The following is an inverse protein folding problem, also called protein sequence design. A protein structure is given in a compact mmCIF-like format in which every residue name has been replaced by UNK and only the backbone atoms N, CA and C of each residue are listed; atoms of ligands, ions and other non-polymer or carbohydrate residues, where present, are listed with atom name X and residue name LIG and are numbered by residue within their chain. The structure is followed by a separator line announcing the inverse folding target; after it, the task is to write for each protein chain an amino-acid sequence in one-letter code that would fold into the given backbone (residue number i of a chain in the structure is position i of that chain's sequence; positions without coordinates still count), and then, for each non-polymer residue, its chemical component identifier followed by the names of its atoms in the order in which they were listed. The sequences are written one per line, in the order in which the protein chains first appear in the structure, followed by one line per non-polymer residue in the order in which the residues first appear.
data_IF_066861434061
#
_entry.id   IF_066861434061
#
_cell.length_a   1.000
_cell.length_b   1.000
_cell.length_c   1.000
_cell.angle_alpha   90.00
_cell.angle_beta   90.00
_cell.angle_gamma   90.00
#
_symmetry.space_group_name_H-M   'P 1'
#
loop_
_entity.id
_entity.type
_entity.pdbx_description
1 polymer ?
#
# COMPACT_ATOMS: atom_id res chain seq x y z
N UNK A 1 -11.11 61.78 -24.90
CA UNK A 1 -10.10 60.69 -24.69
C UNK A 1 -10.79 60.21 -23.64
N UNK A 2 -11.74 59.05 -23.41
CA UNK A 2 -11.37 57.58 -23.93
C UNK A 2 -10.46 57.04 -22.85
N UNK A 3 -10.71 55.84 -22.66
CA UNK A 3 -9.92 55.08 -21.88
C UNK A 3 -9.70 54.71 -20.80
N UNK A 4 -9.54 54.12 -19.51
CA UNK A 4 -10.60 53.18 -18.92
C UNK A 4 -10.03 52.47 -17.71
N UNK A 5 -11.29 51.89 -17.30
CA UNK A 5 -11.53 50.95 -15.93
C UNK A 5 -10.50 50.13 -16.19
N UNK A 6 -9.48 49.45 -14.95
CA UNK A 6 -9.01 48.76 -14.79
C UNK A 6 -10.32 47.42 -14.34
N UNK A 7 -10.34 46.48 -15.21
CA UNK A 7 -11.54 45.73 -14.35
C UNK A 7 -10.70 44.56 -13.49
N UNK A 8 -11.48 43.88 -12.63
CA UNK A 8 -10.77 42.83 -11.61
C UNK A 8 -10.32 42.16 -11.92
N UNK A 9 -8.82 41.99 -11.71
CA UNK A 9 -8.23 40.80 -12.47
C UNK A 9 -7.68 39.65 -11.43
N UNK A 10 -8.76 38.89 -11.58
CA UNK A 10 -8.00 36.88 -11.63
C UNK A 10 -7.88 36.29 -10.40
N UNK A 11 -8.90 35.87 -9.94
CA UNK A 11 -8.89 34.53 -9.18
C UNK A 11 -7.59 33.73 -8.62
N UNK A 12 -7.90 33.46 -7.58
CA UNK A 12 -6.74 32.44 -7.10
C UNK A 12 -7.07 30.78 -7.84
N UNK A 13 -6.21 30.42 -8.64
CA UNK A 13 -5.91 29.02 -8.82
C UNK A 13 -5.79 28.12 -7.52
N UNK A 14 -6.78 27.73 -7.60
CA UNK A 14 -7.18 26.55 -6.52
C UNK A 14 -6.59 25.63 -7.17
N UNK A 15 -5.49 24.90 -6.03
CA UNK A 15 -4.45 23.27 -7.17
C UNK A 15 -5.68 22.71 -7.52
N UNK A 16 -5.63 22.07 -8.78
CA UNK A 16 -6.90 20.61 -9.40
C UNK A 16 -6.07 19.47 -8.38
N UNK A 17 -7.13 19.05 -8.11
CA UNK A 17 -6.61 17.90 -6.95
C UNK A 17 -6.62 16.52 -7.56
N UNK A 18 -5.63 15.88 -7.41
CA UNK A 18 -5.37 14.57 -8.55
C UNK A 18 -6.50 13.36 -7.95
N UNK A 19 -7.71 13.65 -7.21
CA UNK A 19 -8.68 13.05 -6.24
C UNK A 19 -9.28 12.01 -6.94
N UNK A 20 -8.98 10.62 -7.14
CA UNK A 20 -9.76 9.51 -7.47
C UNK A 20 -11.36 10.14 -7.36
N UNK A 21 -12.48 9.43 -8.51
CA UNK A 21 -13.84 9.72 -8.07
C UNK A 21 -13.84 9.12 -6.91
N UNK A 22 -15.12 9.71 -6.11
CA UNK A 22 -15.58 8.82 -4.99
C UNK A 22 -16.46 7.74 -4.98
N UNK A 23 -16.27 6.70 -4.40
CA UNK A 23 -16.68 5.36 -4.61
C UNK A 23 -18.02 4.66 -3.42
N UNK A 24 -18.43 3.67 -3.61
CA UNK A 24 -19.65 3.28 -2.87
C UNK A 24 -19.01 2.86 -1.54
N UNK A 25 -19.97 3.23 -0.71
CA UNK A 25 -19.14 2.06 0.78
C UNK A 25 -19.27 0.44 0.16
N UNK A 26 -20.41 0.28 -0.74
CA UNK A 26 -20.23 -1.13 -1.29
C UNK A 26 -18.82 -1.38 -1.69
N UNK A 27 -18.81 -0.93 -2.37
CA UNK A 27 -16.99 -1.07 -3.78
C UNK A 27 -15.90 -1.44 -2.49
N UNK A 28 -16.25 -0.23 -0.90
CA UNK A 28 -14.98 -0.85 0.15
C UNK A 28 -14.96 -2.35 0.30
N UNK A 29 -16.52 -2.67 0.98
CA UNK A 29 -16.59 -3.34 1.91
C UNK A 29 -16.67 -4.93 0.86
N UNK A 30 -16.38 -4.77 -0.56
CA UNK A 30 -15.70 -5.94 -1.46
C UNK A 30 -14.35 -6.27 -0.79
N UNK A 31 -13.64 -5.40 -0.63
CA UNK A 31 -11.92 -5.24 -0.56
C UNK A 31 -11.80 -5.98 0.62
N UNK A 32 -11.31 -7.18 1.17
CA UNK A 32 -11.06 -7.49 2.72
C UNK A 32 -9.94 -7.32 3.05
N UNK A 33 -9.88 -6.41 3.47
CA UNK A 33 -8.70 -6.07 4.24
C UNK A 33 -8.80 -6.60 5.67
N UNK A 34 -7.43 -6.98 6.02
CA UNK A 34 -6.94 -7.85 7.18
C UNK A 34 -6.02 -7.24 8.19
N UNK A 35 -5.83 -7.27 9.28
CA UNK A 35 -4.61 -7.40 9.98
C UNK A 35 -3.73 -8.68 9.77
N UNK A 36 -2.57 -8.81 9.40
CA UNK A 36 -1.21 -10.05 8.81
C UNK A 36 -0.33 -9.91 10.21
N UNK A 37 -0.01 -10.89 11.19
CA UNK A 37 1.56 -11.27 10.99
C UNK A 37 2.59 -11.52 10.19
N UNK A 38 3.97 -10.57 10.38
CA UNK A 38 4.91 -11.39 9.13
C UNK A 38 5.12 -12.40 9.89
N UNK A 39 5.48 -13.68 9.56
CA UNK A 39 6.39 -15.01 10.09
C UNK A 39 7.68 -15.19 9.85
N UNK A 40 7.90 -15.12 8.54
CA UNK A 40 8.99 -15.16 7.56
C UNK A 40 8.93 -13.69 6.39
N UNK A 41 10.36 -13.47 6.25
CA UNK A 41 10.75 -12.40 5.18
C UNK A 41 12.20 -12.50 4.59
N UNK A 42 12.24 -13.04 3.70
CA UNK A 42 13.09 -13.30 2.55
C UNK A 42 13.34 -12.54 1.47
N UNK A 43 14.56 -12.06 0.70
CA UNK A 43 14.42 -11.51 -0.51
C UNK A 43 14.37 -12.57 -1.80
N UNK A 44 13.67 -11.91 -1.97
CA UNK A 44 12.87 -12.00 -3.76
C UNK A 44 14.29 -13.19 -4.43
N UNK A 45 13.72 -14.28 -4.55
CA UNK A 45 15.06 -15.00 -5.83
C UNK A 45 15.71 -14.54 -6.61
N UNK A 46 14.33 -13.70 -7.88
CA UNK A 46 14.54 -13.73 -8.81
C UNK A 46 13.99 -11.66 -9.09
N UNK A 47 14.03 -11.33 -7.98
CA UNK A 47 13.86 -10.16 -7.86
C UNK A 47 14.43 -8.94 -7.08
N UNK A 48 15.19 -7.59 -7.31
CA UNK A 48 15.87 -7.34 -6.48
C UNK A 48 15.01 -5.97 -6.06
N UNK A 49 14.04 -5.58 -6.51
CA UNK A 49 13.36 -4.88 -5.11
C UNK A 49 11.79 -5.48 -4.31
N UNK A 50 11.92 -6.90 -4.51
CA UNK A 50 11.06 -7.40 -4.17
C UNK A 50 11.63 -8.77 -2.76
N UNK A 51 10.66 -8.17 -1.42
CA UNK A 51 10.99 -9.11 -0.63
C UNK A 51 9.68 -10.14 -0.91
N UNK A 52 9.68 -11.55 0.04
CA UNK A 52 8.67 -12.45 -0.28
C UNK A 52 8.65 -12.59 1.25
N UNK A 53 6.84 -12.62 1.65
CA UNK A 53 6.60 -12.57 3.30
C UNK A 53 5.77 -13.99 3.18
N UNK A 54 6.32 -14.41 4.41
CA UNK A 54 4.80 -15.49 4.68
C UNK A 54 4.24 -14.78 5.77
N UNK A 55 2.83 -14.91 5.89
CA UNK A 55 1.53 -14.07 6.81
C UNK A 55 1.00 -14.85 7.63
N UNK A 56 0.80 -14.39 8.77
CA UNK A 56 0.07 -15.21 9.60
C UNK A 56 -1.46 -14.23 9.45
N UNK A 57 -2.25 -14.82 8.34
CA UNK A 57 -3.22 -13.62 8.40
C UNK A 57 -4.75 -14.31 9.43
N UNK A 58 -4.53 -15.56 10.45
CA UNK A 58 -5.90 -15.61 10.70
C UNK A 58 -6.50 -16.80 10.05
N UNK A 59 -6.26 -17.33 8.64
CA UNK A 59 -7.05 -18.47 8.29
C UNK A 59 -5.88 -19.64 8.46
N UNK A 60 -5.22 -20.00 9.65
CA UNK A 60 -4.50 -21.24 10.14
C UNK A 60 -3.53 -21.43 9.28
N UNK A 61 -3.27 -21.10 7.60
CA UNK A 61 -2.54 -21.78 6.64
C UNK A 61 -1.51 -20.80 6.41
N UNK A 62 0.12 -20.13 6.21
CA UNK A 62 0.76 -19.43 5.81
C UNK A 62 0.32 -18.81 4.29
N UNK A 63 0.19 -17.43 4.45
CA UNK A 63 -0.01 -16.77 3.13
C UNK A 63 1.24 -16.21 2.75
N UNK A 64 1.05 -16.38 1.22
CA UNK A 64 2.73 -15.52 0.78
C UNK A 64 2.37 -14.46 0.13
N UNK A 65 2.90 -13.13 0.15
CA UNK A 65 3.42 -12.43 -0.46
C UNK A 65 4.45 -11.99 -1.18
N UNK A 66 4.58 -11.17 -2.32
CA UNK A 66 5.79 -10.22 -2.90
C UNK A 66 5.41 -9.20 -2.58
N UNK A 67 6.49 -8.30 -1.64
CA UNK A 67 6.26 -7.27 -1.43
C UNK A 67 7.38 -6.17 -2.17
N UNK A 68 6.68 -5.21 -2.82
CA UNK A 68 7.79 -4.54 -3.33
C UNK A 68 8.77 -3.03 -2.31
N UNK A 69 9.45 -3.58 -1.17
CA UNK A 69 9.43 -2.54 -0.31
C UNK A 69 11.39 -2.95 0.22
N UNK A 70 12.17 -3.50 -0.24
CA UNK A 70 13.62 -4.32 -0.45
C UNK A 70 14.22 -3.18 -0.33
N UNK A 71 14.17 -2.17 -0.55
CA UNK A 71 14.85 -0.34 -1.12
C UNK A 71 14.93 -0.09 0.34
N UNK A 72 13.75 -0.27 1.18
CA UNK A 72 13.00 0.45 2.25
C UNK A 72 13.27 -0.61 4.12
N UNK A 73 13.34 -1.71 3.73
CA UNK A 73 13.56 -2.50 4.94
C UNK A 73 13.82 -3.64 4.86
N UNK A 74 15.11 -3.77 5.71
CA UNK A 74 15.36 -5.83 6.06
C UNK A 74 14.75 -6.39 6.00
N UNK A 75 14.52 -7.55 5.57
CA UNK A 75 13.68 -8.97 6.10
C UNK A 75 13.64 -8.86 7.43
N UNK A 76 14.83 -9.28 8.32
CA UNK A 76 14.93 -9.55 9.91
C UNK A 76 14.24 -8.18 10.69
N UNK A 77 13.75 -7.03 9.98
CA UNK A 77 13.48 -6.12 10.62
C UNK A 77 11.75 -5.92 10.43
N UNK A 78 11.27 -6.85 9.97
CA UNK A 78 9.48 -7.36 9.35
C UNK A 78 9.06 -8.25 10.20
N UNK A 79 10.08 -9.34 10.34
CA UNK A 79 9.40 -10.68 10.71
C UNK A 79 9.15 -10.11 12.44
N UNK A 80 7.68 -10.53 12.79
CA UNK A 80 6.99 -10.30 13.77
C UNK A 80 6.19 -9.07 13.78
N UNK A 81 6.02 -8.38 12.83
CA UNK A 81 5.43 -7.41 12.50
C UNK A 81 4.28 -7.29 12.41
N UNK A 82 3.05 -6.94 12.92
CA UNK A 82 1.80 -6.62 11.92
C UNK A 82 1.42 -5.59 11.00
N UNK A 83 1.26 -5.66 10.01
CA UNK A 83 0.80 -5.07 8.83
C UNK A 83 -0.56 -4.93 8.20
N UNK A 84 -1.01 -4.27 7.31
CA UNK A 84 -2.37 -4.30 6.53
C UNK A 84 -2.29 -4.99 5.29
N UNK A 85 -3.51 -5.87 4.91
CA UNK A 85 -3.35 -6.45 3.73
C UNK A 85 -4.86 -6.42 3.18
N UNK A 86 -4.60 -6.54 1.63
CA UNK A 86 -5.81 -6.96 1.11
C UNK A 86 -5.72 -8.51 0.78
N UNK A 87 -6.51 -9.26 1.53
CA UNK A 87 -6.67 -11.07 1.56
C UNK A 87 -7.42 -11.50 0.18
N UNK A 88 -8.19 -10.75 -0.40
CA UNK A 88 -8.63 -11.38 -1.50
C UNK A 88 -8.56 -10.98 -2.98
N UNK A 89 -7.65 -10.52 -3.62
CA UNK A 89 -6.90 -10.05 -4.38
C UNK A 89 -6.53 -11.54 -4.87
N UNK A 90 -6.97 -12.04 -6.48
CA UNK A 90 -6.70 -13.17 -7.31
C UNK A 90 -5.11 -13.30 -7.28
N UNK A 91 -4.59 -14.56 -6.89
CA UNK A 91 -3.55 -14.71 -7.10
C UNK A 91 -2.82 -14.24 -8.26
N UNK A 92 -1.57 -13.43 -7.75
CA UNK A 92 -0.71 -13.49 -9.55
C UNK A 92 0.69 -14.17 -9.54
N UNK A 93 1.46 -14.61 -10.01
CA UNK A 93 2.75 -14.75 -10.42
C UNK A 93 4.01 -14.27 -10.48
N UNK A 94 4.64 -13.59 -9.72
CA UNK A 94 5.88 -12.53 -9.94
C UNK A 94 7.00 -12.91 -9.95
N UNK A 95 7.68 -13.31 -11.00
CA UNK A 95 8.95 -13.62 -11.52
C UNK A 95 9.23 -15.35 -10.91
N UNK A 96 8.38 -16.05 -11.01
CA UNK A 96 8.23 -17.16 -10.78
C UNK A 96 7.15 -17.62 -9.54
N UNK A 97 7.32 -16.17 -8.47
CA UNK A 97 6.71 -16.71 -7.01
C UNK A 97 5.49 -15.96 -7.34
N UNK A 98 4.30 -17.01 -6.16
CA UNK A 98 3.06 -16.25 -6.40
C UNK A 98 2.82 -15.61 -5.48
N UNK A 99 2.11 -14.36 -5.50
CA UNK A 99 1.66 -13.20 -4.30
C UNK A 99 -0.15 -14.07 -4.33
N UNK A 100 -0.31 -13.66 -3.31
CA UNK A 100 -1.54 -13.86 -2.70
C UNK A 100 -2.28 -12.86 -2.03
N UNK A 101 -1.95 -11.84 -2.20
CA UNK A 101 -2.63 -10.48 -1.50
C UNK A 101 -1.40 -9.07 -1.79
N UNK A 102 -1.98 -7.84 -1.07
CA UNK A 102 -1.31 -6.88 -1.17
C UNK A 102 -1.19 -6.20 -0.12
N UNK A 103 0.05 -6.02 0.52
CA UNK A 103 0.41 -5.03 1.65
C UNK A 103 0.00 -3.94 0.97
N UNK A 104 -0.52 -2.69 2.56
CA UNK A 104 -0.81 -1.64 2.67
C UNK A 104 0.64 -0.82 3.00
N UNK A 105 0.74 0.45 2.56
CA UNK A 105 2.00 1.58 2.36
C UNK A 105 1.44 2.64 1.77
N UNK A 106 1.94 3.77 2.86
CA UNK A 106 2.45 4.95 2.24
C UNK A 106 3.41 5.49 1.23
N UNK A 107 3.18 6.22 0.60
CA UNK A 107 4.75 6.81 0.32
C UNK A 107 3.94 8.27 0.14
N UNK A 108 4.98 9.25 -0.10
CA UNK A 108 5.78 10.31 -0.44
C UNK A 108 5.22 11.26 -1.95
N UNK A 109 6.15 10.07 -2.68
CA UNK A 109 5.58 10.18 -4.13
C UNK A 109 4.84 8.95 -4.62
N UNK A 110 4.21 9.50 -5.96
CA UNK A 110 3.67 8.82 -7.17
C UNK A 110 4.85 7.61 -7.54
N UNK A 111 3.83 6.30 -7.95
CA UNK A 111 5.29 5.47 -8.48
C UNK A 111 5.28 5.84 -10.02
N UNK A 112 6.88 6.18 -9.84
CA UNK A 112 7.49 6.17 -11.00
C UNK A 112 7.85 7.86 -11.01
N UNK A 113 8.29 9.00 -10.15
CA UNK A 113 8.53 9.89 -10.25
C UNK A 113 9.91 9.47 -9.90
N UNK A 114 10.53 10.83 -10.28
CA UNK A 114 12.24 11.22 -10.27
C UNK A 114 12.66 11.60 -8.92
N UNK A 115 13.29 10.94 -8.39
CA UNK A 115 13.78 11.11 -6.89
C UNK A 115 13.48 10.26 -5.97
N UNK A 116 14.42 10.78 -4.80
CA UNK A 116 14.16 9.68 -3.35
C UNK A 116 12.56 9.74 -2.93
N UNK A 117 12.33 8.36 -2.69
CA UNK A 117 10.94 8.01 -2.13
C UNK A 117 10.94 7.51 -1.04
N UNK A 118 9.91 7.77 0.23
CA UNK A 118 9.51 7.32 1.07
C UNK A 118 8.34 6.20 1.11
N UNK A 119 8.59 5.00 1.47
CA UNK A 119 7.71 4.33 1.79
C UNK A 119 7.42 3.88 3.36
N UNK A 120 5.94 3.99 3.95
CA UNK A 120 5.73 3.55 5.05
C UNK A 120 4.85 2.53 4.96
N UNK A 121 5.12 1.21 5.60
CA UNK A 121 3.90 0.18 5.59
C UNK A 121 3.00 0.23 7.11
N UNK A 122 1.39 0.48 6.51
CA UNK A 122 0.73 0.64 6.83
C UNK A 122 -0.10 -0.65 8.42
N UNK A 123 0.47 0.02 9.31
CA UNK A 123 0.42 -0.95 10.81
C UNK A 123 -0.63 -0.23 11.92
N UNK A 124 -1.60 -1.51 12.44
CA UNK A 124 -2.36 -1.21 13.30
C UNK A 124 -1.56 -0.36 15.01
N UNK A 125 -2.50 0.60 15.27
CA UNK A 125 -1.98 1.58 16.66
C UNK A 125 -1.95 0.78 18.02
N UNK A 126 -2.24 -0.46 18.14
CA UNK A 126 -2.17 -1.31 18.94
C UNK A 126 -2.17 -3.00 18.58
N UNK A 127 -1.76 -3.69 19.13
CA UNK A 127 -1.55 -5.38 18.94
C UNK A 127 -2.95 -5.67 18.95
N UNK A 128 -3.42 -6.39 17.73
CA UNK A 128 -4.72 -7.07 17.19
C UNK A 128 -4.19 -8.78 16.60
N UNK A 129 -4.99 -9.43 16.95
CA UNK A 129 -5.19 -10.76 16.77
C UNK A 129 -4.89 -10.55 14.98
N UNK A 130 -4.00 -11.88 14.60
CA UNK A 130 -3.82 -12.23 13.47
C UNK A 130 -5.38 -12.29 12.40
N UNK A 131 -5.74 -11.26 11.42
CA UNK A 131 -6.95 -12.18 10.64
C UNK A 131 -7.77 -11.27 10.81
N UNK A 132 -7.44 -9.99 11.89
CA UNK A 132 -8.97 -9.16 12.40
C UNK A 132 -9.12 -8.40 10.94
N UNK A 133 -10.30 -8.10 11.14
CA UNK A 133 -10.73 -7.26 9.89
C UNK A 133 -10.63 -5.65 9.77
N UNK A 134 -10.02 -5.35 8.90
CA UNK A 134 -10.22 -3.72 9.00
C UNK A 134 -11.86 -3.02 7.92
N UNK A 135 -12.40 -1.90 8.58
CA UNK A 135 -13.46 -1.58 8.47
C UNK A 135 -13.60 -0.36 8.64
#
# INVERSE_FOLDING_TARGET
MSDATPQPTAAETKPESDAKPEISFEDFARIDLRVAKIVQAEAHPNADRLLKLQLDDGSGTPRQICAGIREFYQPDDLVGKSIVIVANLAPRKIRGEESRGMMLAASDAPKGSEGPRGVVVMTPMSEIAPGSTVS
#
